data_IF_525590830364
#
_entry.id   IF_525590830364
#
_cell.length_a   1.000
_cell.length_b   1.000
_cell.length_c   1.000
_cell.angle_alpha   90.00
_cell.angle_beta   90.00
_cell.angle_gamma   90.00
#
_symmetry.space_group_name_H-M   'P 1'
#
loop_
_entity.id
_entity.type
_entity.pdbx_description
1 polymer ?
#
# COMPACT_ATOMS: atom_id res chain seq x y z
N UNK A 1 0.30 -7.28 -14.95
CA UNK A 1 -0.91 -8.40 -14.61
C UNK A 1 -2.23 -7.60 -12.98
N UNK A 2 -2.91 -7.71 -13.56
CA UNK A 2 -4.08 -7.58 -12.62
C UNK A 2 -4.85 -8.46 -11.96
N UNK A 3 -4.78 -8.89 -10.99
CA UNK A 3 -5.04 -9.74 -9.72
C UNK A 3 -5.81 -9.42 -9.16
N UNK A 4 -6.92 -10.14 -8.64
CA UNK A 4 -7.72 -9.46 -7.57
C UNK A 4 -8.65 -10.94 -6.86
N UNK A 5 -9.11 -10.77 -5.98
CA UNK A 5 -10.39 -11.65 -5.16
C UNK A 5 -10.93 -10.92 -4.38
N UNK A 6 -12.17 -11.61 -4.56
CA UNK A 6 -13.77 -10.80 -2.97
C UNK A 6 -13.28 -11.27 -2.28
N UNK A 7 -13.42 -10.14 -1.26
CA UNK A 7 -13.38 -9.52 -0.01
C UNK A 7 -15.08 -10.66 0.88
N UNK A 8 -14.66 -11.48 1.92
CA UNK A 8 -15.99 -12.36 2.44
C UNK A 8 -17.03 -11.51 2.88
N UNK A 9 -15.96 -9.83 3.29
CA UNK A 9 -16.97 -8.82 3.31
C UNK A 9 -16.66 -7.40 3.35
N UNK A 10 -17.32 -6.64 2.89
CA UNK A 10 -17.40 -5.27 2.96
C UNK A 10 -16.03 -4.47 3.57
N UNK A 11 -14.38 -3.98 3.30
CA UNK A 11 -13.78 -3.26 4.25
C UNK A 11 -13.33 -1.84 3.66
N UNK A 12 -13.43 -1.00 4.58
CA UNK A 12 -13.09 0.13 3.76
C UNK A 12 -12.28 1.32 5.09
N UNK A 13 -12.38 2.62 4.48
CA UNK A 13 -11.77 3.74 4.98
C UNK A 13 -13.37 4.75 4.52
N UNK A 14 -12.46 5.89 5.69
CA UNK A 14 -13.59 6.84 5.32
C UNK A 14 -14.14 7.13 4.05
N UNK A 15 -13.30 6.81 2.92
CA UNK A 15 -14.22 7.52 1.77
C UNK A 15 -14.54 7.00 0.88
N UNK A 16 -14.52 5.33 0.83
CA UNK A 16 -14.59 4.18 -0.08
C UNK A 16 -14.90 3.12 0.57
N UNK A 17 -15.50 1.96 0.59
CA UNK A 17 -15.38 0.27 0.59
C UNK A 17 -15.46 -0.58 -0.02
N UNK A 18 -14.24 -1.52 -0.17
CA UNK A 18 -13.98 -2.86 -1.31
C UNK A 18 -15.30 -3.71 -0.87
N UNK A 19 -15.18 -4.28 -2.06
CA UNK A 19 -15.78 -5.41 -2.21
C UNK A 19 -14.79 -6.52 -2.70
N UNK A 20 -13.57 -6.10 -3.45
CA UNK A 20 -12.83 -6.50 -3.51
C UNK A 20 -11.56 -6.28 -3.63
N UNK A 21 -10.18 -7.07 -3.62
CA UNK A 21 -8.92 -6.37 -3.75
C UNK A 21 -8.28 -7.09 -4.56
N UNK A 22 -7.73 -5.85 -5.45
CA UNK A 22 -7.00 -5.81 -6.64
C UNK A 22 -5.70 -5.34 -5.94
N UNK A 23 -4.61 -6.08 -7.06
CA UNK A 23 -3.18 -5.83 -7.08
C UNK A 23 -2.95 -5.76 -9.02
N UNK A 24 -1.89 -4.28 -8.52
CA UNK A 24 -1.10 -4.80 -10.27
C UNK A 24 0.42 -4.52 -9.59
N UNK A 25 0.63 -5.83 -10.74
CA UNK A 25 1.56 -6.37 -10.34
C UNK A 25 2.32 -6.04 -12.15
N UNK A 26 3.68 -5.62 -12.27
CA UNK A 26 4.55 -5.02 -13.53
C UNK A 26 5.43 -6.17 -13.03
N UNK A 27 5.41 -6.77 -14.48
CA UNK A 27 6.59 -7.92 -14.72
C UNK A 27 7.68 -7.17 -15.78
N UNK A 28 8.67 -7.48 -15.53
CA UNK A 28 9.98 -7.02 -16.63
C UNK A 28 10.80 -8.01 -16.63
N UNK A 29 11.08 -8.83 -17.92
CA UNK A 29 11.97 -9.01 -18.51
C UNK A 29 12.69 -8.80 -19.20
N UNK A 30 14.25 -9.59 -19.19
CA UNK A 30 15.45 -9.12 -19.97
C UNK A 30 15.89 -9.80 -20.44
N UNK A 31 16.74 -9.67 -21.98
CA UNK A 31 16.98 -10.85 -22.74
C UNK A 31 18.23 -11.66 -22.54
N UNK A 32 18.26 -11.57 -21.03
CA UNK A 32 19.34 -12.68 -20.56
C UNK A 32 18.34 -13.43 -19.47
N UNK A 33 16.91 -13.23 -19.33
CA UNK A 33 15.98 -14.18 -18.66
C UNK A 33 15.84 -13.89 -17.68
N UNK A 34 16.59 -12.67 -16.72
CA UNK A 34 16.17 -12.43 -15.42
C UNK A 34 14.80 -11.64 -15.44
N UNK A 35 13.71 -11.98 -14.69
CA UNK A 35 12.60 -11.58 -14.61
C UNK A 35 12.77 -10.73 -12.98
N UNK A 36 12.08 -9.31 -13.44
CA UNK A 36 11.65 -8.27 -11.94
C UNK A 36 10.31 -8.26 -11.80
N UNK A 37 10.22 -8.11 -10.44
CA UNK A 37 8.31 -8.00 -10.31
C UNK A 37 8.52 -6.73 -9.15
N UNK A 38 7.40 -5.77 -9.80
CA UNK A 38 7.11 -4.67 -9.15
C UNK A 38 5.12 -4.89 -8.56
N UNK A 39 4.93 -3.85 -7.68
CA UNK A 39 3.72 -3.60 -7.89
C UNK A 39 3.49 -1.95 -7.93
N UNK A 40 2.33 -1.82 -8.34
CA UNK A 40 1.68 -0.12 -8.25
C UNK A 40 0.38 -0.45 -7.38
N UNK A 41 0.76 1.27 -6.60
CA UNK A 41 -0.12 1.59 -5.68
C UNK A 41 -1.40 1.57 -6.47
N UNK A 42 -2.82 0.98 -6.48
CA UNK A 42 -4.03 1.47 -6.19
C UNK A 42 -5.04 0.21 -6.11
N UNK A 43 -6.04 0.19 -6.17
CA UNK A 43 -7.24 -0.90 -5.64
C UNK A 43 -8.39 -0.52 -6.74
N UNK A 44 -8.90 -1.65 -7.25
CA UNK A 44 -10.20 -1.54 -8.07
C UNK A 44 -9.93 -1.26 -9.66
N UNK A 45 -10.75 0.21 -10.14
CA UNK A 45 -10.39 0.51 -11.25
C UNK A 45 -9.16 1.06 -11.56
N UNK A 46 -8.09 1.85 -10.25
CA UNK A 46 -7.15 2.43 -10.30
C UNK A 46 -5.97 1.44 -10.49
N UNK A 47 -6.03 0.25 -10.81
CA UNK A 47 -4.97 -0.93 -10.60
C UNK A 47 -5.26 -1.06 -12.31
N UNK A 48 -6.46 -1.10 -13.21
CA UNK A 48 -6.48 -1.16 -14.13
C UNK A 48 -6.22 0.47 -15.06
N UNK A 49 -6.62 1.31 -14.33
CA UNK A 49 -6.12 2.73 -15.29
C UNK A 49 -4.47 2.71 -15.05
N UNK A 50 -3.53 2.43 -13.97
CA UNK A 50 -2.40 1.95 -14.03
C UNK A 50 -1.78 1.26 -14.88
N UNK A 51 -2.40 0.21 -15.02
CA UNK A 51 -2.10 -1.18 -16.05
C UNK A 51 -2.13 -0.18 -17.54
N UNK A 52 -2.83 0.37 -17.62
CA UNK A 52 -2.89 1.53 -19.29
C UNK A 52 -1.65 1.99 -18.99
N UNK A 53 -1.62 2.61 -17.90
CA UNK A 53 -0.14 3.98 -18.05
C UNK A 53 0.75 2.67 -18.13
N UNK A 54 1.14 2.08 -17.57
CA UNK A 54 2.53 1.30 -17.68
C UNK A 54 2.52 0.45 -19.32
N UNK A 55 1.27 0.00 -19.52
CA UNK A 55 1.61 -0.64 -20.90
C UNK A 55 1.61 0.06 -22.04
N UNK A 56 0.89 1.35 -22.03
CA UNK A 56 0.73 2.37 -22.84
C UNK A 56 1.36 3.88 -23.67
N UNK A 57 2.37 4.39 -22.16
CA UNK A 57 2.85 4.97 -21.80
C UNK A 57 4.42 4.74 -21.54
N UNK A 58 4.49 3.78 -20.89
CA UNK A 58 5.95 3.47 -20.13
C UNK A 58 6.41 2.48 -20.81
N UNK A 59 6.19 1.56 -20.82
CA UNK A 59 6.73 0.56 -21.88
C UNK A 59 7.20 0.98 -23.26
N UNK A 60 6.63 1.52 -23.80
CA UNK A 60 7.38 2.09 -25.26
C UNK A 60 8.62 2.79 -25.03
N UNK A 61 8.47 3.32 -23.98
CA UNK A 61 9.76 4.41 -23.94
C UNK A 61 11.04 3.45 -23.15
N UNK A 62 10.77 2.48 -22.57
CA UNK A 62 11.73 2.12 -21.53
C UNK A 62 12.10 0.54 -22.35
N UNK A 63 11.72 0.27 -22.97
CA UNK A 63 11.23 -1.20 -23.71
C UNK A 63 12.62 -1.03 -24.96
N UNK A 64 13.92 -1.90 -24.36
CA UNK A 64 15.41 -2.05 -24.93
C UNK A 64 16.54 -1.34 -24.46
N UNK A 65 16.10 -0.77 -23.02
CA UNK A 65 16.96 0.55 -22.45
C UNK A 65 17.75 -1.34 -21.38
N UNK A 66 18.95 -0.82 -21.29
CA UNK A 66 19.76 -1.64 -19.69
C UNK A 66 18.55 -1.27 -18.86
N UNK A 67 18.15 -2.42 -17.93
CA UNK A 67 17.15 -2.34 -16.81
C UNK A 67 18.21 -1.85 -15.41
N UNK A 68 19.62 -1.73 -15.46
CA UNK A 68 20.41 -1.72 -14.21
C UNK A 68 20.92 0.10 -14.50
N UNK A 69 20.47 0.86 -15.62
CA UNK A 69 20.26 2.12 -15.91
C UNK A 69 18.72 2.87 -15.14
N UNK A 70 18.47 2.35 -14.16
CA UNK A 70 17.51 2.55 -13.53
C UNK A 70 17.21 4.17 -13.54
N UNK A 71 18.18 5.18 -12.73
CA UNK A 71 18.04 6.67 -12.50
C UNK A 71 17.89 7.25 -14.26
N UNK A 72 17.98 6.63 -15.13
CA UNK A 72 18.07 7.09 -16.40
C UNK A 72 16.69 6.93 -17.07
N UNK A 73 16.61 5.78 -16.82
CA UNK A 73 14.59 5.14 -17.01
C UNK A 73 13.94 5.91 -16.06
N UNK A 74 13.88 6.17 -14.76
CA UNK A 74 13.00 7.14 -14.15
C UNK A 74 12.71 8.38 -14.37
N UNK A 75 14.03 8.86 -14.63
CA UNK A 75 14.25 10.50 -14.79
C UNK A 75 13.68 10.58 -16.34
N UNK A 76 13.78 9.77 -17.25
CA UNK A 76 12.86 9.85 -18.60
C UNK A 76 11.77 9.47 -18.08
N UNK A 77 10.89 8.81 -17.53
CA UNK A 77 9.62 8.41 -17.25
C UNK A 77 8.76 9.71 -16.94
N UNK A 78 9.46 10.06 -16.17
CA UNK A 78 8.98 10.73 -14.91
C UNK A 78 9.11 12.60 -15.62
N UNK A 79 10.06 12.86 -16.28
CA UNK A 79 10.11 14.02 -16.49
C UNK A 79 9.39 14.18 -18.49
N UNK A 80 8.51 13.38 -18.75
CA UNK A 80 8.06 13.10 -19.73
C UNK A 80 6.24 12.97 -18.73
N UNK A 81 5.75 12.62 -18.15
CA UNK A 81 4.65 12.60 -16.93
C UNK A 81 4.09 13.67 -16.07
N UNK A 82 5.41 14.80 -16.17
CA UNK A 82 5.34 15.76 -15.17
C UNK A 82 4.20 16.54 -16.04
N UNK A 83 3.84 16.73 -17.25
CA UNK A 83 2.66 17.71 -17.77
C UNK A 83 1.66 17.11 -17.27
N UNK A 84 1.20 15.51 -16.89
CA UNK A 84 0.50 15.00 -17.00
C UNK A 84 0.27 14.41 -15.41
N UNK A 85 0.71 14.89 -14.43
CA UNK A 85 0.47 14.43 -13.06
C UNK A 85 1.91 14.10 -12.50
N UNK A 86 2.41 15.18 -11.23
CA UNK A 86 3.55 15.02 -10.65
C UNK A 86 3.05 13.68 -9.35
N UNK A 87 1.83 13.47 -9.29
CA UNK A 87 1.21 12.66 -8.25
C UNK A 87 0.44 11.61 -8.59
N UNK A 88 -0.48 10.82 -7.61
CA UNK A 88 -1.20 10.20 -8.57
C UNK A 88 -0.87 8.95 -9.49
N UNK A 89 -1.50 8.24 -10.25
CA UNK A 89 -1.74 7.17 -11.16
C UNK A 89 -0.03 7.30 -11.91
N UNK A 90 0.45 8.69 -12.65
CA UNK A 90 1.66 8.24 -13.18
C UNK A 90 3.09 8.31 -12.46
N UNK A 91 3.24 8.40 -11.19
CA UNK A 91 3.82 8.26 -10.38
C UNK A 91 3.64 6.62 -9.66
N UNK A 92 2.32 6.64 -8.94
CA UNK A 92 2.11 5.10 -8.90
C UNK A 92 2.43 3.89 -10.01
N UNK A 93 2.27 4.26 -11.29
CA UNK A 93 2.64 3.50 -12.52
C UNK A 93 4.09 3.20 -12.37
N UNK A 94 4.39 4.57 -12.16
CA UNK A 94 6.74 4.65 -12.58
C UNK A 94 6.83 3.77 -11.39
N UNK A 95 6.25 3.87 -10.44
CA UNK A 95 6.89 3.23 -9.15
C UNK A 95 6.96 1.41 -9.28
N UNK A 96 5.73 1.13 -9.81
CA UNK A 96 5.84 -0.20 -10.41
C UNK A 96 7.06 -1.25 -10.79
N UNK A 97 7.42 -0.07 -11.65
CA UNK A 97 8.38 -0.29 -12.88
C UNK A 97 9.54 -0.01 -12.04
N UNK A 98 9.86 0.93 -11.25
CA UNK A 98 11.07 1.29 -10.87
C UNK A 98 11.22 -0.09 -9.58
N UNK A 99 10.30 -0.22 -9.00
CA UNK A 99 10.32 -1.35 -7.98
C UNK A 99 10.74 -2.63 -9.11
N UNK A 100 10.57 -2.58 -9.98
CA UNK A 100 10.37 -3.94 -10.52
C UNK A 100 12.28 -4.04 -11.27
N UNK A 101 12.58 -3.05 -11.33
CA UNK A 101 14.17 -2.73 -11.96
C UNK A 101 15.30 -3.36 -10.87
N UNK A 102 14.38 -2.70 -9.53
CA UNK A 102 15.68 -2.64 -8.40
C UNK A 102 15.46 -4.54 -7.99
N UNK A 103 14.37 -4.82 -7.83
CA UNK A 103 14.53 -6.54 -8.40
C UNK A 103 15.64 -7.28 -8.96
N UNK A 104 15.75 -6.59 -10.75
CA UNK A 104 16.38 -7.41 -11.32
C UNK A 104 17.78 -6.58 -10.90
N UNK A 105 17.99 -5.72 -10.39
CA UNK A 105 19.67 -4.98 -9.47
C UNK A 105 19.70 -6.42 -8.53
N UNK A 106 18.89 -6.32 -7.65
CA UNK A 106 19.15 -7.22 -6.82
C UNK A 106 19.65 -8.82 -6.88
N UNK A 107 18.66 -9.06 -8.34
CA UNK A 107 19.06 -10.70 -8.84
C UNK A 107 20.49 -10.75 -9.48
N UNK A 108 20.71 -9.20 -10.26
CA UNK A 108 22.42 -8.98 -11.06
C UNK A 108 23.50 -9.57 -9.73
N UNK A 109 22.96 -8.64 -8.78
CA UNK A 109 24.41 -8.51 -8.16
C UNK A 109 24.28 -9.50 -7.07
N UNK A 110 22.96 -10.69 -7.25
CA UNK A 110 23.59 -11.39 -5.97
C UNK A 110 22.85 -11.03 -4.59
N UNK A 111 22.53 -9.96 -4.14
CA UNK A 111 22.49 -9.13 -3.59
C UNK A 111 20.84 -8.63 -2.68
N UNK A 112 20.76 -8.71 -1.39
CA UNK A 112 19.32 -8.95 -1.30
C UNK A 112 19.09 -6.91 -0.92
N UNK A 113 18.11 -6.47 -1.38
CA UNK A 113 17.99 -4.85 -2.24
C UNK A 113 18.41 -3.99 -0.79
N UNK A 114 18.56 -4.45 0.28
CA UNK A 114 19.15 -3.36 1.59
C UNK A 114 20.16 -3.10 1.43
N UNK A 115 21.14 -3.97 1.08
CA UNK A 115 22.40 -4.14 1.05
C UNK A 115 22.95 -3.04 -0.22
N UNK A 116 22.11 -3.46 -1.22
CA UNK A 116 22.11 -1.97 -2.55
C UNK A 116 22.21 -1.12 -1.84
N UNK A 117 21.02 -0.45 -1.14
CA UNK A 117 20.80 0.52 -0.83
C UNK A 117 21.48 0.96 0.65
N UNK A 118 22.25 0.57 1.33
CA UNK A 118 23.20 1.20 2.36
C UNK A 118 23.34 0.39 3.29
N UNK A 119 22.61 -0.91 3.45
CA UNK A 119 22.39 -1.81 4.48
C UNK A 119 21.70 -1.93 5.50
N UNK A 120 21.47 -2.87 6.53
CA UNK A 120 20.36 -2.75 7.86
C UNK A 120 21.17 -2.06 8.89
N UNK A 121 20.60 -0.96 9.17
CA UNK A 121 20.70 -0.68 10.65
C UNK A 121 19.78 -1.27 11.92
N UNK A 122 19.22 -2.58 11.35
CA UNK A 122 18.38 -3.10 12.51
C UNK A 122 18.07 -4.37 11.75
N UNK A 123 17.93 -5.54 12.26
CA UNK A 123 17.77 -7.06 11.87
C UNK A 123 16.51 -7.06 12.41
N UNK A 124 15.44 -6.46 13.18
CA UNK A 124 13.89 -6.23 13.48
C UNK A 124 13.38 -5.24 13.68
N UNK A 125 12.29 -5.15 13.14
CA UNK A 125 11.52 -3.62 13.45
C UNK A 125 10.40 -4.36 13.86
N UNK A 126 9.74 -3.14 14.83
CA UNK A 126 8.54 -3.33 15.70
C UNK A 126 7.07 -3.40 14.69
N UNK A 127 6.58 -3.96 14.69
CA UNK A 127 5.44 -3.83 14.13
C UNK A 127 3.92 -3.66 14.93
N UNK A 128 3.03 -3.10 13.97
CA UNK A 128 2.02 -2.96 14.66
C UNK A 128 0.95 -3.81 14.39
N UNK A 129 -0.03 -4.03 15.27
CA UNK A 129 -1.08 -4.81 14.39
C UNK A 129 -2.09 -3.93 14.14
N UNK A 130 -2.42 -4.48 12.40
CA UNK A 130 -3.76 -3.18 11.81
C UNK A 130 -5.11 -4.24 11.55
N UNK A 131 -6.11 -3.13 11.91
CA UNK A 131 -7.05 -4.28 11.97
C UNK A 131 -8.44 -3.22 12.19
N UNK A 132 -9.35 -3.30 12.66
CA UNK A 132 -10.95 -2.11 12.86
C UNK A 132 -10.78 -1.31 11.48
N UNK A 133 -11.00 -1.95 10.30
CA UNK A 133 -11.64 -1.08 9.05
C UNK A 133 -12.85 -0.62 9.02
N UNK A 134 -13.26 0.39 8.78
CA UNK A 134 -14.83 0.86 8.55
C UNK A 134 -15.19 -0.47 7.60
N UNK A 135 -16.54 -0.70 8.26
CA UNK A 135 -17.68 -1.16 7.46
C UNK A 135 -18.88 -0.65 7.15
N UNK A 136 -19.42 -0.89 5.96
CA UNK A 136 -20.96 -0.24 6.06
C UNK A 136 -22.15 -0.44 7.00
N UNK A 137 -21.75 -0.47 8.25
CA UNK A 137 -22.41 -0.86 9.23
C UNK A 137 -23.01 0.59 10.43
N UNK A 138 -23.77 0.04 11.16
CA UNK A 138 -23.97 1.48 12.54
C UNK A 138 -22.47 1.47 13.26
N UNK A 139 -22.54 2.62 13.54
CA UNK A 139 -21.28 3.38 15.06
C UNK A 139 -21.43 2.26 15.59
N UNK A 140 -22.80 1.57 16.46
CA UNK A 140 -23.00 1.12 17.75
C UNK A 140 -22.13 -0.38 17.16
N UNK A 141 -22.60 -0.73 16.22
CA UNK A 141 -22.30 -2.12 15.79
C UNK A 141 -20.53 -1.56 15.39
N UNK A 142 -19.87 -1.06 14.54
CA UNK A 142 -19.00 -0.81 14.69
C UNK A 142 -17.94 -0.81 16.12
N UNK A 143 -18.71 -0.20 17.21
CA UNK A 143 -17.87 0.29 18.78
C UNK A 143 -17.90 -1.17 18.97
N UNK A 144 -18.76 -2.21 19.16
CA UNK A 144 -18.91 -3.62 19.68
C UNK A 144 -17.60 -4.44 19.16
N UNK A 145 -17.41 -4.47 17.79
CA UNK A 145 -16.37 -4.97 16.79
C UNK A 145 -15.15 -4.47 16.95
N UNK A 146 -15.39 -3.26 16.99
CA UNK A 146 -13.40 -2.65 17.19
C UNK A 146 -13.33 -3.50 18.50
N UNK A 147 -13.72 -2.89 19.40
CA UNK A 147 -13.28 -3.78 21.01
C UNK A 147 -12.92 -5.05 20.86
N UNK A 148 -13.71 -5.93 20.58
CA UNK A 148 -12.87 -7.49 20.20
C UNK A 148 -11.92 -7.54 19.45
N UNK A 149 -11.91 -6.55 18.19
CA UNK A 149 -10.91 -6.88 17.10
C UNK A 149 -9.06 -6.59 17.89
N UNK A 150 -9.71 -5.23 18.80
CA UNK A 150 -8.64 -4.61 19.39
C UNK A 150 -7.37 -5.45 20.91
N UNK A 151 -8.97 -6.00 21.30
CA UNK A 151 -8.20 -7.23 22.30
C UNK A 151 -7.61 -8.22 22.02
N UNK A 152 -8.16 -8.54 20.46
CA UNK A 152 -7.90 -10.05 19.91
C UNK A 152 -5.92 -9.82 19.39
N UNK A 153 -6.10 -8.47 18.60
CA UNK A 153 -4.74 -8.32 18.15
C UNK A 153 -3.86 -7.98 19.04
N UNK A 154 -4.32 -7.52 20.18
CA UNK A 154 -3.49 -7.36 21.62
C UNK A 154 -2.58 -9.08 22.01
N UNK A 155 -3.80 -9.66 22.16
CA UNK A 155 -3.92 -11.27 22.00
C UNK A 155 -3.17 -11.94 21.50
N UNK A 156 -2.69 -11.52 20.60
CA UNK A 156 -1.59 -12.14 18.95
C UNK A 156 -0.03 -12.01 19.45
N UNK A 157 0.12 -10.97 20.84
CA UNK A 157 1.29 -10.23 21.51
C UNK A 157 2.03 -9.08 20.48
N UNK A 158 1.47 -8.05 19.63
CA UNK A 158 1.34 -6.98 19.36
C UNK A 158 1.33 -5.62 20.69
N UNK A 159 2.48 -5.05 19.95
CA UNK A 159 3.02 -4.04 21.09
C UNK A 159 1.98 -2.89 20.78
N UNK A 160 1.55 -2.54 20.00
CA UNK A 160 0.80 -1.15 19.10
C UNK A 160 -0.36 -1.52 18.38
N UNK A 161 -1.20 -1.21 18.04
CA UNK A 161 -2.29 -1.31 17.05
C UNK A 161 -2.42 -0.15 16.51
N UNK A 162 -3.40 0.24 15.36
CA UNK A 162 -3.85 1.12 14.55
C UNK A 162 -5.01 1.17 13.75
N UNK A 163 -6.13 1.82 14.04
CA UNK A 163 -7.48 1.92 13.80
C UNK A 163 -7.86 3.11 12.57
N UNK A 164 -9.02 2.42 11.55
CA UNK A 164 -9.15 3.76 11.09
C UNK A 164 -10.19 4.53 11.51
N UNK A 165 -10.54 6.03 11.44
CA UNK A 165 -11.19 6.49 11.82
C UNK A 165 -12.12 7.36 10.64
N UNK A 166 -13.06 8.05 10.52
CA UNK A 166 -13.96 9.23 9.61
C UNK A 166 -14.94 8.46 9.61
N UNK A 167 -15.50 8.72 10.19
CA UNK A 167 -17.12 8.91 10.17
C UNK A 167 -17.49 10.44 10.65
N UNK A 168 -17.10 11.08 11.48
CA UNK A 168 -16.98 12.30 12.11
C UNK A 168 -16.94 12.33 13.60
N UNK A 169 -16.42 13.85 13.90
CA UNK A 169 -15.70 13.61 15.45
C UNK A 169 -16.89 13.02 16.52
N UNK A 170 -18.18 12.84 16.63
CA UNK A 170 -19.31 11.76 17.56
C UNK A 170 -18.79 10.19 17.30
N UNK A 171 -18.39 9.78 16.36
CA UNK A 171 -18.67 8.37 16.42
C UNK A 171 -16.92 7.93 16.61
N UNK A 172 -16.31 9.07 15.96
CA UNK A 172 -14.71 8.31 15.78
C UNK A 172 -14.35 8.51 17.01
N UNK A 173 -14.79 9.07 18.21
CA UNK A 173 -14.74 9.24 20.04
C UNK A 173 -15.02 8.30 20.54
N UNK A 174 -16.39 7.47 19.84
CA UNK A 174 -16.83 6.58 20.37
C UNK A 174 -16.31 5.10 19.84
N UNK A 175 -15.34 5.31 18.67
CA UNK A 175 -15.01 3.96 18.47
C UNK A 175 -13.44 3.87 19.06
N UNK A 176 -13.09 5.13 19.27
CA UNK A 176 -11.20 5.47 19.85
C UNK A 176 -11.76 4.91 21.08
N UNK A 177 -12.72 5.12 21.80
CA UNK A 177 -12.90 5.00 23.49
C UNK A 177 -13.18 2.81 23.36
N UNK A 178 -13.70 2.75 22.44
CA UNK A 178 -14.17 0.98 22.36
C UNK A 178 -12.67 0.77 22.04
N UNK A 179 -11.87 0.73 21.38
CA UNK A 179 -10.69 0.32 20.92
C UNK A 179 -9.61 0.44 22.60
N UNK A 180 -9.50 1.84 23.23
CA UNK A 180 -9.14 1.95 24.40
C UNK A 180 -9.77 0.52 25.43
N UNK A 181 -11.30 1.00 25.91
CA UNK A 181 -11.74 -0.62 26.46
C UNK A 181 -10.89 -1.72 25.88
N UNK A 182 -10.78 -2.21 25.01
CA UNK A 182 -10.55 -3.55 24.56
C UNK A 182 -9.19 -3.50 24.77
N UNK A 183 -7.99 -2.44 24.88
CA UNK A 183 -6.51 -3.08 25.22
C UNK A 183 -5.79 -1.96 26.08
N UNK A 184 -6.83 -1.55 27.45
CA UNK A 184 -6.26 -0.46 28.14
C UNK A 184 -5.44 1.00 27.77
N UNK A 185 -5.41 1.82 28.99
CA UNK A 185 -4.55 3.16 28.89
C UNK A 185 -3.56 3.40 28.15
N UNK A 186 -3.01 2.18 28.73
CA UNK A 186 -1.20 2.23 28.78
C UNK A 186 -1.24 1.38 27.03
N UNK A 187 -1.56 1.06 26.02
CA UNK A 187 -1.41 0.37 25.23
C UNK A 187 -0.88 1.68 23.97
N UNK A 188 0.00 1.26 23.30
CA UNK A 188 0.49 1.75 21.73
C UNK A 188 -0.79 1.79 21.11
N UNK A 189 -1.39 3.10 20.82
CA UNK A 189 -2.74 3.29 19.62
C UNK A 189 -2.14 4.64 19.11
N UNK A 190 -2.76 4.02 17.12
CA UNK A 190 -2.50 5.16 16.54
C UNK A 190 -3.95 4.69 16.01
N UNK A 191 -4.47 6.34 15.41
CA UNK A 191 -5.56 6.39 14.77
C UNK A 191 -4.97 6.92 12.89
N UNK A 192 -5.69 6.45 12.15
CA UNK A 192 -5.93 6.96 10.50
C UNK A 192 -7.12 7.59 10.14
N UNK A 193 -7.27 8.49 9.98
CA UNK A 193 -8.36 9.50 9.34
C UNK A 193 -8.35 9.60 7.87
N UNK A 194 -7.00 9.02 7.00
CA UNK A 194 -6.84 9.25 5.53
C UNK A 194 -7.15 10.66 5.00
N UNK A 195 -8.56 10.56 4.34
CA UNK A 195 -8.78 11.70 3.65
C UNK A 195 -10.24 12.43 4.41
N UNK A 196 -10.34 11.75 5.68
CA UNK A 196 -11.68 12.00 5.94
C UNK A 196 -12.10 13.39 6.54
N UNK A 197 -11.02 14.22 6.97
CA UNK A 197 -11.16 15.60 7.08
C UNK A 197 -10.68 16.98 6.49
N UNK A 198 -11.19 17.38 6.71
CA UNK A 198 -10.43 19.45 6.14
C UNK A 198 -9.99 20.42 7.09
N UNK A 199 -9.28 20.96 6.83
CA UNK A 199 -8.37 22.01 8.10
C UNK A 199 -9.20 23.40 8.11
#
# INVERSE_FOLDING_TARGET
HVLGYDLPEPLGYSQQYYHKRTVHLVEVETDEGITGWGECFGAGNIALANKGIVEQVIQPMVLGMDPLDRDVIWHKVYNLMRDHGQKGMPLQSLSGVDIALWDITGKVANLPLHKLIGGAHRDRIEVYGYGMMLRPESADNLVARFTDEAAAIKNMGFKAIKMKIGLGPKDDVRLIEAVRRGVGDDYRFMIDANHAYTT
#
